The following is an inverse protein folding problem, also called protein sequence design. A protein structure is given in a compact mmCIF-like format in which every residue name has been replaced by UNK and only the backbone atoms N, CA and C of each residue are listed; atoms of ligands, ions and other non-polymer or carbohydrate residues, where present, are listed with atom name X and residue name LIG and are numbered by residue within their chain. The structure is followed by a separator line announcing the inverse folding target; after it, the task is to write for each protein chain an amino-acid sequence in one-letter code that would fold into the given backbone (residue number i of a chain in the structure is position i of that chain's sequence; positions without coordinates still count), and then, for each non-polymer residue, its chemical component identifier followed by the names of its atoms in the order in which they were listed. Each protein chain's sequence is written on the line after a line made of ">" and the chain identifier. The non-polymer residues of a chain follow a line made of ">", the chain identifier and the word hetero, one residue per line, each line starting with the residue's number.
data_IF_348858653526
#
_entry.id   IF_348858653526
#
_cell.length_a   1.000
_cell.length_b   1.000
_cell.length_c   1.000
_cell.angle_alpha   90.00
_cell.angle_beta   90.00
_cell.angle_gamma   90.00
#
_symmetry.space_group_name_H-M   'P 1'
#
loop_
_entity.id
_entity.type
_entity.pdbx_description
1 polymer ?
#
# COMPACT_ATOMS: atom_id res chain seq x y z
N UNK A 1 -28.22 15.14 -8.10
CA UNK A 1 -27.11 13.99 -7.24
C UNK A 1 -26.27 14.39 -6.35
N UNK A 2 -25.39 15.53 -6.93
CA UNK A 2 -24.28 15.31 -5.59
C UNK A 2 -23.95 15.87 -4.97
N UNK A 3 -25.20 17.43 -4.61
CA UNK A 3 -25.69 18.00 -3.27
C UNK A 3 -26.46 17.52 -2.64
N UNK A 4 -27.91 16.59 -2.90
CA UNK A 4 -28.20 15.37 -2.21
C UNK A 4 -26.85 14.54 -1.96
N UNK A 5 -26.53 13.72 -2.03
CA UNK A 5 -25.27 13.05 -1.51
C UNK A 5 -24.52 13.87 -0.18
N UNK A 6 -23.95 14.94 -0.58
CA UNK A 6 -23.30 15.65 0.64
C UNK A 6 -23.98 16.07 1.59
N UNK A 7 -25.94 16.48 1.38
CA UNK A 7 -26.32 16.69 2.67
C UNK A 7 -26.97 15.56 3.05
N UNK A 8 -26.71 14.03 2.53
CA UNK A 8 -26.89 12.74 3.24
C UNK A 8 -25.67 12.64 4.18
N UNK A 9 -24.46 12.32 3.59
CA UNK A 9 -23.62 12.01 4.15
C UNK A 9 -22.53 12.21 5.08
N UNK A 10 -22.33 11.81 6.27
CA UNK A 10 -21.88 12.59 7.77
C UNK A 10 -20.80 12.94 6.89
N UNK A 11 -20.07 14.48 7.50
CA UNK A 11 -18.68 14.92 7.02
C UNK A 11 -17.95 13.60 7.40
N UNK A 12 -16.72 13.90 6.30
CA UNK A 12 -15.42 13.25 6.82
C UNK A 12 -14.82 13.51 8.26
N UNK A 13 -14.61 12.68 9.12
CA UNK A 13 -14.15 12.96 10.17
C UNK A 13 -12.49 13.98 10.17
N UNK A 14 -12.42 14.61 10.98
CA UNK A 14 -11.26 15.58 10.98
C UNK A 14 -9.91 14.15 11.57
N UNK A 15 -8.30 14.76 11.15
CA UNK A 15 -7.36 13.51 11.79
C UNK A 15 -7.33 13.61 13.49
N UNK A 16 -8.02 14.59 13.85
CA UNK A 16 -7.99 14.90 15.53
C UNK A 16 -9.24 13.68 15.89
N UNK A 17 -10.37 13.46 15.05
CA UNK A 17 -11.52 12.66 15.65
C UNK A 17 -11.06 11.27 14.87
N UNK A 18 -10.31 10.87 13.82
CA UNK A 18 -9.86 10.05 13.74
C UNK A 18 -9.16 9.15 14.77
N UNK A 19 -8.53 9.97 15.34
CA UNK A 19 -7.45 9.43 16.45
C UNK A 19 -8.15 9.08 17.63
N UNK A 20 -9.27 10.67 17.96
CA UNK A 20 -10.15 10.47 19.11
C UNK A 20 -11.28 8.66 19.45
N UNK A 21 -11.24 8.33 18.18
CA UNK A 21 -12.56 7.43 17.79
C UNK A 21 -11.54 6.18 17.70
N UNK A 22 -10.38 6.61 17.18
CA UNK A 22 -9.58 4.76 17.69
C UNK A 22 -9.36 4.52 18.66
N UNK A 23 -8.90 5.71 19.55
CA UNK A 23 -8.41 5.79 21.19
C UNK A 23 -9.80 5.41 22.00
N UNK A 24 -10.86 5.95 21.90
CA UNK A 24 -12.40 5.05 22.51
C UNK A 24 -12.52 3.96 21.78
N UNK A 25 -11.97 3.23 20.44
CA UNK A 25 -11.97 1.86 20.37
C UNK A 25 -13.35 1.92 19.56
N UNK A 26 -13.76 2.51 18.92
CA UNK A 26 -14.93 3.07 17.91
C UNK A 26 -14.50 2.20 16.50
N UNK A 27 -13.21 2.63 16.35
CA UNK A 27 -12.17 2.00 15.43
C UNK A 27 -11.40 1.50 15.98
N UNK A 28 -11.45 -0.06 15.82
CA UNK A 28 -10.99 -0.81 16.81
C UNK A 28 -9.51 -1.52 15.66
N UNK A 29 -9.79 -2.11 15.18
CA UNK A 29 -8.43 -3.25 14.41
C UNK A 29 -9.09 -2.76 12.72
N UNK A 30 -8.89 -1.49 11.77
CA UNK A 30 -9.01 -1.62 10.97
C UNK A 30 -7.73 -2.20 9.95
N UNK A 31 -7.30 -3.26 9.16
CA UNK A 31 -6.14 -3.44 8.13
C UNK A 31 -6.90 -3.33 6.48
N UNK A 32 -6.04 -2.35 5.68
CA UNK A 32 -5.87 -3.12 4.81
C UNK A 32 -5.35 -4.33 4.26
N UNK A 33 -5.89 -4.83 2.92
CA UNK A 33 -5.28 -5.72 2.80
C UNK A 33 -5.44 -5.50 0.64
N UNK A 34 -4.06 -5.47 0.25
CA UNK A 34 -4.02 -5.76 -1.24
C UNK A 34 -3.80 -7.21 -1.84
N UNK A 35 -4.36 -7.56 -2.57
CA UNK A 35 -4.27 -8.83 -3.28
C UNK A 35 -3.86 -8.87 -4.93
N UNK A 36 -2.51 -9.00 -5.69
CA UNK A 36 -2.59 -9.68 -6.99
C UNK A 36 -2.23 -10.40 -6.91
N UNK A 37 -3.33 -11.35 -7.96
CA UNK A 37 -2.98 -12.49 -8.87
C UNK A 37 -2.58 -12.82 -10.35
N UNK A 38 -1.47 -13.19 -10.52
CA UNK A 38 -1.26 -13.35 -11.94
C UNK A 38 -1.18 -14.34 -12.34
N UNK A 39 -1.81 -15.58 -13.54
CA UNK A 39 -1.84 -16.43 -14.30
C UNK A 39 -0.90 -16.14 -15.60
N UNK A 40 0.02 -17.45 -15.76
CA UNK A 40 0.76 -17.25 -16.91
C UNK A 40 1.43 -18.44 -17.01
N UNK A 41 2.67 -18.59 -18.22
CA UNK A 41 3.57 -19.76 -18.30
C UNK A 41 4.45 -18.84 -17.59
N UNK A 42 5.25 -20.07 -17.26
CA UNK A 42 7.10 -19.67 -16.68
C UNK A 42 7.55 -21.71 -16.87
N UNK A 43 8.66 -21.34 -18.21
CA UNK A 43 9.21 -22.16 -18.26
C UNK A 43 8.43 -23.53 -18.74
N UNK A 44 7.72 -23.52 -20.10
CA UNK A 44 6.55 -24.22 -20.21
C UNK A 44 5.36 -24.70 -19.16
N UNK A 45 5.26 -24.44 -18.37
CA UNK A 45 4.37 -24.69 -17.11
C UNK A 45 3.59 -23.52 -16.58
N UNK A 46 1.80 -23.79 -16.84
CA UNK A 46 1.07 -23.09 -16.48
C UNK A 46 1.28 -22.86 -14.31
N UNK A 47 1.41 -21.70 -14.70
CA UNK A 47 2.17 -20.93 -13.24
C UNK A 47 0.77 -19.83 -12.61
N UNK A 48 0.71 -19.53 -11.41
CA UNK A 48 0.04 -18.64 -10.59
C UNK A 48 1.32 -18.24 -9.84
N UNK A 49 1.13 -16.86 -9.62
CA UNK A 49 1.98 -15.71 -9.10
C UNK A 49 0.64 -15.34 -8.04
N UNK A 50 0.97 -15.45 -6.65
CA UNK A 50 -0.44 -14.48 -6.02
C UNK A 50 0.85 -13.73 -4.74
N UNK A 51 0.74 -12.23 -5.07
CA UNK A 51 1.42 -11.43 -3.95
C UNK A 51 0.09 -10.85 -3.06
N UNK A 52 0.23 -10.72 -1.85
CA UNK A 52 0.07 -10.41 -0.69
C UNK A 52 0.40 -9.13 0.11
N UNK A 53 0.39 -8.13 0.87
CA UNK A 53 0.67 -7.16 1.03
C UNK A 53 0.05 -7.45 2.76
N UNK A 54 1.03 -7.27 3.89
CA UNK A 54 0.84 -6.95 4.93
C UNK A 54 1.37 -5.83 5.49
N UNK A 55 0.40 -5.26 6.22
CA UNK A 55 0.79 -3.85 6.59
C UNK A 55 0.39 -3.49 7.90
N UNK A 56 0.30 -2.62 8.60
CA UNK A 56 0.26 -2.45 10.56
C UNK A 56 -1.10 -2.32 10.22
N UNK A 57 -1.86 -2.72 11.18
CA UNK A 57 -3.23 -2.18 11.74
C UNK A 57 -3.20 -0.54 11.66
N UNK A 58 -4.02 -0.32 12.08
CA UNK A 58 -4.67 0.91 12.27
C UNK A 58 -4.08 1.68 13.38
N UNK A 59 -4.02 0.43 14.39
CA UNK A 59 -3.40 0.74 15.65
C UNK A 59 -1.79 1.03 15.63
N UNK A 60 -1.33 -0.19 14.89
CA UNK A 60 -0.09 -0.14 14.61
C UNK A 60 0.63 0.65 14.05
N UNK A 61 -0.53 1.71 12.88
CA UNK A 61 -0.23 3.09 11.93
C UNK A 61 -0.13 4.24 12.90
N UNK A 62 -1.48 4.16 14.47
CA UNK A 62 -1.03 5.49 14.79
C UNK A 62 -0.01 5.47 15.92
N UNK A 63 0.50 4.20 16.42
CA UNK A 63 1.95 4.37 17.52
C UNK A 63 2.88 5.08 16.39
N UNK A 64 3.44 5.03 15.13
CA UNK A 64 3.81 5.33 14.22
C UNK A 64 3.93 6.71 13.69
N UNK A 65 2.34 7.23 13.33
CA UNK A 65 1.89 8.12 12.84
C UNK A 65 0.71 8.81 13.47
N UNK A 66 0.31 9.26 14.47
CA UNK A 66 -0.95 9.51 15.15
C UNK A 66 -1.78 10.57 14.16
N UNK A 67 -3.03 10.35 13.89
CA UNK A 67 -4.26 10.88 12.95
C UNK A 67 -3.80 10.15 11.54
N UNK A 68 -3.14 8.97 11.49
CA UNK A 68 -3.24 8.47 10.19
C UNK A 68 -3.87 7.14 9.90
N UNK A 69 -4.59 7.03 9.30
CA UNK A 69 -5.02 5.32 8.77
C UNK A 69 -4.22 4.54 8.32
N UNK A 70 -4.77 3.24 7.84
CA UNK A 70 -4.48 2.14 8.05
C UNK A 70 -4.36 2.16 6.46
N UNK A 71 -5.09 2.87 5.92
CA UNK A 71 -4.89 3.13 4.21
C UNK A 71 -4.42 4.43 4.14
N UNK A 72 -4.17 5.77 4.30
CA UNK A 72 -3.33 6.61 4.12
C UNK A 72 -2.21 6.38 4.17
N UNK A 73 -1.58 5.26 4.98
CA UNK A 73 0.13 4.96 5.32
C UNK A 73 -0.15 4.13 4.48
N UNK A 74 -0.72 3.23 4.12
CA UNK A 74 -0.52 2.09 2.57
C UNK A 74 -0.17 2.82 1.56
N UNK A 75 -0.90 4.24 1.07
CA UNK A 75 -1.13 5.26 0.15
C UNK A 75 0.54 5.85 0.42
N UNK A 76 0.70 6.89 1.00
CA UNK A 76 1.36 7.69 1.84
C UNK A 76 2.56 7.45 2.12
N UNK A 77 3.39 5.91 2.50
CA UNK A 77 4.05 5.71 2.66
C UNK A 77 5.09 5.09 1.21
N UNK A 78 4.21 4.84 0.28
CA UNK A 78 4.58 3.94 -1.14
C UNK A 78 5.34 5.80 -1.90
N UNK A 79 4.62 6.34 -1.68
CA UNK A 79 4.49 7.65 -2.54
C UNK A 79 5.35 8.77 -2.31
N UNK A 80 6.17 9.06 -0.49
CA UNK A 80 7.18 9.25 0.15
C UNK A 80 8.10 8.87 -0.32
N UNK A 81 8.36 7.47 -0.26
CA UNK A 81 9.14 6.72 -0.60
C UNK A 81 9.71 6.93 -2.18
N UNK A 82 9.35 7.19 -3.25
CA UNK A 82 9.49 7.26 -4.61
C UNK A 82 9.54 8.65 -5.08
N UNK A 83 8.90 10.09 -3.93
CA UNK A 83 9.78 11.32 -4.25
C UNK A 83 10.74 11.44 -3.67
N UNK A 84 11.23 10.52 -2.80
CA UNK A 84 12.35 10.33 -1.99
C UNK A 84 13.62 9.86 -3.09
N UNK A 85 13.59 9.04 -3.42
CA UNK A 85 14.06 7.76 -4.61
C UNK A 85 14.37 8.90 -5.64
N UNK A 86 13.41 10.09 -5.84
CA UNK A 86 13.69 10.65 -7.43
C UNK A 86 14.22 11.97 -6.89
N UNK A 87 14.12 12.64 -5.52
CA UNK A 87 14.90 13.79 -5.26
C UNK A 87 16.31 13.04 -4.86
N UNK A 88 16.83 11.83 -4.53
CA UNK A 88 18.37 11.15 -4.27
C UNK A 88 18.81 11.18 -5.60
N UNK A 89 18.62 11.09 -6.94
CA UNK A 89 18.85 10.77 -8.22
C UNK A 89 18.88 9.08 -8.13
N UNK A 90 17.94 8.42 -7.64
CA UNK A 90 17.93 7.21 -7.62
C UNK A 90 16.82 6.44 -8.86
N UNK A 91 16.10 7.00 -8.82
CA UNK A 91 15.49 6.86 -9.75
C UNK A 91 16.32 8.36 -11.08
N UNK A 92 16.08 7.69 -12.74
CA UNK A 92 16.82 8.48 -13.43
C UNK A 92 16.30 8.07 -14.43
N UNK A 93 15.63 7.33 -14.59
CA UNK A 93 14.46 7.12 -15.92
C UNK A 93 13.81 8.15 -16.28
N UNK A 94 13.66 9.25 -17.68
CA UNK A 94 13.20 10.60 -17.61
C UNK A 94 11.63 10.19 -18.64
N UNK A 95 10.72 11.52 -17.90
CA UNK A 95 9.44 10.73 -18.76
C UNK A 95 8.28 10.85 -17.87
N UNK A 96 7.36 10.32 -18.71
CA UNK A 96 6.16 9.65 -17.50
C UNK A 96 6.27 8.04 -17.31
N UNK A 97 6.08 7.74 -16.92
CA UNK A 97 6.14 6.24 -16.79
C UNK A 97 5.14 5.69 -15.19
N UNK A 98 4.52 4.84 -15.22
CA UNK A 98 4.09 3.65 -14.10
C UNK A 98 5.59 2.89 -13.37
N UNK A 99 5.13 2.81 -11.90
CA UNK A 99 6.37 1.91 -11.48
C UNK A 99 7.25 0.73 -11.55
N UNK A 100 6.16 0.11 -12.59
CA UNK A 100 6.35 -1.08 -13.21
C UNK A 100 7.64 -1.28 -14.02
N UNK A 101 7.35 0.33 -15.17
CA UNK A 101 8.70 0.77 -16.19
C UNK A 101 9.97 1.06 -16.19
N UNK A 102 9.79 0.82 -14.17
CA UNK A 102 11.43 1.07 -13.60
C UNK A 102 12.15 0.23 -13.64
N UNK A 103 13.48 0.85 -13.54
CA UNK A 103 14.59 -1.00 -13.60
C UNK A 103 14.66 -1.93 -12.54
N UNK A 104 14.61 -3.07 -12.88
CA UNK A 104 14.86 -3.93 -11.76
C UNK A 104 15.32 -3.61 -9.95
N UNK A 105 16.76 -3.29 -10.75
CA UNK A 105 17.29 -2.60 -9.28
C UNK A 105 16.54 -1.51 -8.40
N UNK A 106 16.08 -0.40 -8.98
CA UNK A 106 14.86 0.55 -8.16
C UNK A 106 13.70 0.02 -7.51
N UNK A 107 12.96 -1.09 -8.66
CA UNK A 107 11.71 -1.72 -8.22
C UNK A 107 12.50 -2.33 -6.71
N UNK A 108 13.62 -3.01 -6.72
CA UNK A 108 13.88 -3.84 -5.74
C UNK A 108 14.27 -3.50 -4.31
N UNK A 109 14.76 -1.66 -4.79
CA UNK A 109 14.76 -1.08 -3.49
C UNK A 109 14.22 -0.50 -2.76
N UNK A 110 13.07 0.21 -3.92
CA UNK A 110 11.48 0.13 -3.04
C UNK A 110 10.82 -0.86 -2.33
N UNK A 111 10.93 -1.72 -3.13
CA UNK A 111 10.35 -2.84 -1.75
C UNK A 111 11.07 -3.10 -1.04
N UNK A 112 12.52 -3.29 -0.72
CA UNK A 112 13.38 -3.00 0.55
C UNK A 112 12.90 -1.96 1.60
N UNK A 113 12.70 -1.08 1.42
CA UNK A 113 11.92 0.43 1.74
C UNK A 113 11.09 0.26 2.50
N UNK A 114 9.56 -0.23 1.62
CA UNK A 114 8.15 -0.72 1.84
C UNK A 114 8.42 -1.87 3.64
N UNK A 115 9.58 -2.76 3.00
CA UNK A 115 9.17 -3.56 4.50
C UNK A 115 10.49 -3.04 5.53
N UNK A 116 11.16 -2.44 5.20
CA UNK A 116 11.38 -1.35 6.75
C UNK A 116 10.44 -0.33 7.52
N UNK A 117 9.49 -0.06 6.67
CA UNK A 117 8.48 0.40 7.10
C UNK A 117 6.94 -0.16 7.54
N UNK A 118 7.55 -1.79 8.21
CA UNK A 118 6.29 -3.11 8.07
C UNK A 118 5.51 -2.45 7.17
N UNK A 119 5.90 -2.26 5.81
CA UNK A 119 4.43 -3.03 4.49
C UNK A 119 5.58 -3.85 3.80
N UNK A 120 5.07 -5.33 4.07
CA UNK A 120 5.76 -5.85 3.33
C UNK A 120 4.80 -7.07 2.39
N UNK A 121 5.71 -7.65 1.09
CA UNK A 121 5.05 -8.31 0.56
C UNK A 121 5.00 -9.70 0.47
N UNK A 122 4.31 -10.45 0.79
CA UNK A 122 4.58 -11.54 0.39
C UNK A 122 4.25 -12.55 -0.90
N UNK A 123 5.18 -13.32 -1.30
CA UNK A 123 4.98 -14.23 -2.71
C UNK A 123 4.31 -15.93 -2.40
N UNK A 124 3.50 -16.04 -3.33
CA UNK A 124 3.30 -17.40 -3.24
C UNK A 124 3.09 -17.98 -4.83
N UNK A 125 3.71 -19.12 -5.07
CA UNK A 125 3.56 -19.94 -6.53
C UNK A 125 3.19 -20.66 -6.47
N UNK A 126 2.26 -21.06 -7.39
CA UNK A 126 1.41 -22.03 -7.51
C UNK A 126 1.64 -22.66 -8.78
N UNK A 127 1.98 -24.09 -9.20
CA UNK A 127 2.30 -24.79 -10.26
C UNK A 127 0.92 -25.89 -10.57
N UNK A 128 0.19 -26.21 -11.88
CA UNK A 128 -0.48 -26.63 -12.20
C UNK A 128 0.43 -27.85 -12.74
N UNK A 129 0.17 -29.21 -12.05
CA UNK A 129 0.92 -30.27 -12.82
C UNK A 129 -0.44 -31.17 -13.68
N UNK A 130 -1.14 -30.47 -13.59
CA UNK A 130 -2.68 -31.44 -14.67
C UNK A 130 -3.39 -30.54 -14.65
#
# INVERSE_FOLDING_TARGET
>A
PREVLFALTPPTPSMEEVESKIKAGIIADSRGSIVVEVDGEKAGKKTRYILYVESPSIRGVQKKLPGATDLSYMTGVPASIFARMLGKGEINTEGVFPPECLEPEVRKKFLIELAERDIIIHERVEQRLA
#
